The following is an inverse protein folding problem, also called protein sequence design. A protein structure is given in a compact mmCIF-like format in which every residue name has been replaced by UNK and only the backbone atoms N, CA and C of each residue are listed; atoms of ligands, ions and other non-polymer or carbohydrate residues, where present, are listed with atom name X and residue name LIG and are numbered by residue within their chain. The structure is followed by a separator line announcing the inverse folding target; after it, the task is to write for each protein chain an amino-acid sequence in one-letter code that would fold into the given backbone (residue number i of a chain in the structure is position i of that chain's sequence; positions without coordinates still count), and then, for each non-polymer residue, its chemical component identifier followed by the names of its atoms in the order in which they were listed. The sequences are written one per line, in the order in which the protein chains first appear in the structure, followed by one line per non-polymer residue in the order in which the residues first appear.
data_IF_730996820378
#
_entry.id   IF_730996820378
#
_cell.length_a   1.000
_cell.length_b   1.000
_cell.length_c   1.000
_cell.angle_alpha   90.00
_cell.angle_beta   90.00
_cell.angle_gamma   90.00
#
_symmetry.space_group_name_H-M   'P 1'
#
loop_
_entity.id
_entity.type
_entity.pdbx_description
1 polymer ?
#
# COMPACT_ATOMS: atom_id res chain seq x y z
N UNK A 1 24.50 26.42 -12.24
CA UNK A 1 25.76 26.76 -12.07
C UNK A 1 26.46 26.58 -10.77
N UNK A 2 27.66 26.34 -10.30
CA UNK A 2 27.99 25.97 -9.37
C UNK A 2 28.83 26.43 -8.27
N UNK A 3 28.53 25.70 -7.32
CA UNK A 3 29.10 26.84 -5.51
C UNK A 3 30.66 27.01 -5.62
N UNK A 4 30.94 28.01 -5.01
CA UNK A 4 32.63 28.24 -4.55
C UNK A 4 33.00 27.25 -4.04
N UNK A 5 34.14 26.70 -5.12
CA UNK A 5 34.54 25.63 -4.91
C UNK A 5 34.96 24.72 -6.15
N UNK A 6 34.21 25.11 -6.89
CA UNK A 6 34.07 24.26 -8.27
C UNK A 6 35.28 25.00 -9.69
N UNK A 7 35.46 26.54 -8.97
CA UNK A 7 36.04 27.87 -10.01
C UNK A 7 37.60 27.05 -10.01
N UNK A 8 38.01 25.67 -9.56
CA UNK A 8 39.32 25.63 -9.73
C UNK A 8 40.03 24.26 -10.04
N UNK A 9 38.80 23.20 -10.14
CA UNK A 9 38.96 21.88 -10.39
C UNK A 9 38.04 21.44 -11.52
N UNK A 10 39.36 21.74 -12.76
CA UNK A 10 39.00 20.81 -13.92
C UNK A 10 38.72 19.54 -13.87
N UNK A 11 38.59 18.42 -12.91
CA UNK A 11 38.64 17.22 -12.92
C UNK A 11 36.77 17.18 -12.18
N UNK A 12 36.26 17.94 -11.59
CA UNK A 12 35.30 17.82 -11.11
C UNK A 12 34.58 18.43 -11.65
N UNK A 13 34.71 20.08 -12.36
CA UNK A 13 33.88 19.86 -13.51
C UNK A 13 33.42 19.35 -14.70
N UNK A 14 34.53 18.54 -15.24
CA UNK A 14 34.11 17.26 -16.43
C UNK A 14 33.16 15.94 -15.30
N UNK A 15 33.74 15.70 -14.41
CA UNK A 15 32.91 14.71 -13.63
C UNK A 15 31.24 15.27 -13.38
N UNK A 16 31.39 16.25 -13.50
CA UNK A 16 29.86 17.25 -12.97
C UNK A 16 29.10 16.81 -14.44
N UNK A 17 29.49 18.03 -14.99
CA UNK A 17 28.89 17.69 -16.54
C UNK A 17 28.81 16.38 -17.39
N UNK A 18 29.84 15.51 -17.22
CA UNK A 18 29.66 14.08 -18.05
C UNK A 18 28.12 13.26 -17.20
N UNK A 19 27.73 13.86 -16.39
CA UNK A 19 26.33 13.37 -16.30
C UNK A 19 25.20 13.88 -16.83
N UNK A 20 25.45 15.13 -17.64
CA UNK A 20 24.36 15.51 -18.59
C UNK A 20 24.76 15.62 -20.07
N UNK A 21 23.60 15.12 -20.28
CA UNK A 21 23.51 15.53 -22.15
C UNK A 21 23.43 16.73 -22.39
N UNK A 22 24.62 17.77 -22.11
CA UNK A 22 24.27 19.05 -22.46
C UNK A 22 25.20 19.91 -22.68
N UNK A 23 25.33 21.10 -23.68
CA UNK A 23 26.14 22.02 -23.92
C UNK A 23 26.99 22.68 -22.29
N UNK A 24 28.01 22.55 -22.72
CA UNK A 24 28.35 23.57 -20.94
C UNK A 24 29.55 24.85 -21.51
N UNK A 25 29.48 25.84 -20.56
CA UNK A 25 30.47 26.64 -21.04
C UNK A 25 32.09 26.57 -20.75
N UNK A 26 32.68 25.96 -21.44
CA UNK A 26 34.05 25.68 -21.23
C UNK A 26 34.60 25.97 -20.48
N UNK A 27 35.44 25.09 -19.58
CA UNK A 27 36.20 25.38 -18.04
C UNK A 27 36.97 26.38 -18.06
N UNK A 28 38.07 26.54 -19.24
CA UNK A 28 38.80 28.08 -19.99
C UNK A 28 38.51 29.10 -19.78
N UNK A 29 36.69 29.00 -20.16
CA UNK A 29 35.93 30.36 -20.09
C UNK A 29 35.21 30.75 -19.00
N UNK A 30 36.43 31.09 -17.98
CA UNK A 30 36.27 31.35 -16.52
C UNK A 30 35.12 33.08 -16.66
N UNK A 31 36.14 34.08 -16.93
CA UNK A 31 34.90 35.29 -17.40
C UNK A 31 34.11 35.14 -18.13
N UNK A 32 34.10 34.85 -18.71
CA UNK A 32 32.36 34.73 -19.74
C UNK A 32 31.58 33.61 -18.71
N UNK A 33 31.70 32.67 -17.92
CA UNK A 33 30.87 32.18 -17.15
C UNK A 33 29.93 33.11 -15.15
N UNK A 34 31.43 33.74 -15.58
CA UNK A 34 31.20 35.02 -14.28
C UNK A 34 30.42 36.11 -14.97
N UNK A 35 30.56 36.89 -16.01
CA UNK A 35 29.53 37.20 -17.05
C UNK A 35 28.10 36.75 -17.39
N UNK A 36 27.76 35.26 -17.38
CA UNK A 36 26.55 35.01 -17.41
C UNK A 36 26.14 34.99 -16.14
N UNK A 37 26.72 34.52 -14.77
CA UNK A 37 26.11 34.27 -13.73
C UNK A 37 25.88 35.64 -13.27
N UNK A 38 26.60 37.05 -13.50
CA UNK A 38 26.41 38.15 -12.72
C UNK A 38 25.18 38.72 -13.89
N UNK A 39 25.07 38.52 -15.56
CA UNK A 39 23.53 38.88 -15.90
C UNK A 39 22.63 38.16 -15.26
N UNK A 40 22.70 37.05 -15.05
CA UNK A 40 21.84 36.43 -14.48
C UNK A 40 20.87 36.41 -12.94
N UNK A 41 21.96 37.05 -12.55
CA UNK A 41 21.54 37.60 -10.91
C UNK A 41 22.00 36.22 -9.87
N UNK A 42 22.58 35.52 -10.30
CA UNK A 42 23.30 34.08 -9.97
C UNK A 42 23.27 34.47 -8.18
N UNK A 43 22.75 33.71 -7.74
CA UNK A 43 23.20 34.17 -5.75
C UNK A 43 23.21 32.47 -5.53
N UNK A 44 24.35 31.87 -5.84
CA UNK A 44 24.10 30.35 -5.29
C UNK A 44 23.46 29.28 -5.17
N UNK A 45 22.21 29.50 -5.28
CA UNK A 45 21.66 28.44 -6.34
C UNK A 45 20.97 28.11 -7.74
N UNK A 46 20.89 26.68 -7.98
CA UNK A 46 20.87 26.53 -9.10
C UNK A 46 19.14 27.57 -9.65
N UNK A 47 20.13 27.90 -11.12
CA UNK A 47 19.08 28.78 -11.86
C UNK A 47 18.66 28.21 -13.28
N UNK A 48 17.55 27.77 -13.85
CA UNK A 48 17.17 27.77 -14.73
C UNK A 48 16.47 28.87 -15.41
N UNK A 49 17.03 29.33 -16.84
CA UNK A 49 16.63 30.07 -17.94
C UNK A 49 16.09 29.39 -19.07
N UNK A 50 14.90 29.51 -19.31
CA UNK A 50 13.99 29.13 -20.38
C UNK A 50 13.88 29.88 -21.29
N UNK A 51 14.11 29.80 -22.89
CA UNK A 51 13.61 30.56 -24.03
C UNK A 51 13.35 29.89 -24.96
N UNK A 52 12.75 30.86 -25.81
CA UNK A 52 11.49 30.45 -26.82
C UNK A 52 12.52 30.66 -28.03
N UNK A 53 12.13 29.91 -29.36
CA UNK A 53 12.77 29.61 -30.65
C UNK A 53 13.18 31.19 -30.98
N UNK A 54 12.27 32.09 -30.57
CA UNK A 54 12.59 33.86 -30.82
C UNK A 54 14.01 34.21 -29.48
N UNK A 55 14.49 33.23 -29.02
CA UNK A 55 15.33 33.82 -27.72
C UNK A 55 14.67 34.73 -26.86
N UNK A 56 13.43 34.63 -26.84
CA UNK A 56 12.38 35.51 -25.39
C UNK A 56 12.51 34.71 -24.39
N UNK A 57 12.70 35.53 -23.49
CA UNK A 57 12.90 34.87 -21.79
C UNK A 57 11.13 33.68 -21.60
N UNK A 58 11.19 33.15 -20.75
CA UNK A 58 9.94 32.40 -20.94
C UNK A 58 9.94 32.19 -19.77
N UNK A 59 11.22 31.98 -18.72
CA UNK A 59 10.95 31.67 -17.22
C UNK A 59 12.43 31.99 -17.25
N UNK A 60 13.19 32.82 -15.96
CA UNK A 60 14.55 32.70 -15.36
C UNK A 60 13.69 32.75 -13.56
N UNK A 61 14.41 31.82 -13.22
CA UNK A 61 14.23 31.51 -11.64
C UNK A 61 14.74 30.25 -11.15
N UNK A 62 14.13 29.21 -10.26
CA UNK A 62 15.28 27.97 -9.77
C UNK A 62 14.13 26.95 -10.32
N UNK A 63 15.26 25.75 -10.34
CA UNK A 63 14.61 25.18 -11.31
C UNK A 63 13.97 23.84 -10.74
N UNK A 64 12.59 24.48 -9.89
CA UNK A 64 12.05 23.76 -9.18
C UNK A 64 10.51 22.42 -10.02
N UNK A 65 10.74 23.28 -11.23
CA UNK A 65 9.89 22.51 -12.12
C UNK A 65 10.76 20.87 -12.37
N UNK A 66 12.05 20.67 -12.33
CA UNK A 66 12.34 19.49 -12.22
C UNK A 66 12.26 18.59 -11.47
N UNK A 67 12.00 19.15 -10.17
CA UNK A 67 11.71 18.50 -8.66
C UNK A 67 10.91 18.44 -8.29
N UNK A 68 9.45 18.74 -9.38
CA UNK A 68 8.21 18.62 -9.53
C UNK A 68 7.72 17.49 -10.29
N UNK A 69 8.26 17.45 -11.87
CA UNK A 69 7.75 16.53 -13.25
C UNK A 69 9.02 15.81 -13.44
N UNK A 70 10.16 15.99 -12.94
CA UNK A 70 11.18 15.13 -13.14
C UNK A 70 12.26 15.30 -14.68
N UNK A 71 11.69 16.54 -15.73
CA UNK A 71 12.43 16.63 -16.51
C UNK A 71 11.91 16.25 -18.01
N UNK A 72 10.79 15.35 -18.42
CA UNK A 72 10.39 14.65 -19.32
C UNK A 72 9.02 14.06 -19.34
N UNK A 73 8.42 15.18 -18.80
CA UNK A 73 6.89 15.28 -18.99
C UNK A 73 6.63 15.53 -20.17
N UNK A 74 6.62 15.44 -21.51
CA UNK A 74 6.16 15.78 -22.57
C UNK A 74 5.14 17.12 -22.49
N UNK A 75 3.85 16.90 -21.82
CA UNK A 75 3.04 17.96 -21.69
C UNK A 75 3.43 18.99 -20.51
N UNK A 76 4.38 18.61 -19.97
CA UNK A 76 4.76 19.86 -19.16
C UNK A 76 5.83 21.11 -19.85
N UNK A 77 5.73 20.38 -21.10
CA UNK A 77 6.93 21.82 -21.89
C UNK A 77 6.20 22.42 -22.30
N UNK A 78 6.62 24.11 -22.30
CA UNK A 78 8.41 24.01 -22.00
C UNK A 78 8.85 24.18 -20.66
N UNK A 79 8.21 24.04 -19.33
CA UNK A 79 8.50 23.47 -18.11
C UNK A 79 8.29 24.76 -17.25
N UNK A 80 7.47 25.78 -17.83
CA UNK A 80 7.34 27.22 -17.23
C UNK A 80 6.24 26.76 -15.93
N UNK A 81 6.18 27.40 -15.32
CA UNK A 81 5.46 27.22 -13.75
C UNK A 81 3.56 27.07 -14.35
N UNK A 82 3.30 28.12 -15.24
CA UNK A 82 1.95 27.87 -15.74
C UNK A 82 1.80 26.62 -16.06
N UNK A 83 2.66 25.99 -17.29
CA UNK A 83 2.59 24.75 -17.79
C UNK A 83 2.67 23.90 -17.40
N UNK A 84 3.43 23.64 -15.75
CA UNK A 84 3.61 22.26 -14.97
C UNK A 84 2.42 22.22 -14.02
N UNK A 85 2.03 23.81 -14.24
CA UNK A 85 0.92 23.24 -13.23
C UNK A 85 -0.33 22.99 -13.88
N UNK A 86 -0.39 23.44 -14.91
CA UNK A 86 -1.35 23.06 -15.89
C UNK A 86 -1.32 21.22 -16.24
N UNK A 87 -0.02 21.13 -16.32
CA UNK A 87 0.02 18.99 -16.65
C UNK A 87 0.01 18.52 -15.33
N UNK A 88 -0.29 19.35 -14.35
CA UNK A 88 0.27 18.59 -12.59
C UNK A 88 -1.83 18.70 -12.36
N UNK A 89 -2.23 19.78 -12.77
CA UNK A 89 -3.91 19.29 -12.63
C UNK A 89 -4.46 18.42 -13.29
N UNK A 90 -4.00 18.38 -14.31
CA UNK A 90 -4.53 17.16 -15.54
C UNK A 90 -4.66 15.60 -15.20
N UNK A 91 -3.14 15.55 -14.35
CA UNK A 91 -2.32 14.15 -14.17
C UNK A 91 -3.40 13.75 -13.47
N UNK A 92 -3.89 14.38 -12.01
CA UNK A 92 -4.30 14.58 -10.75
C UNK A 92 -6.06 13.81 -10.95
N UNK A 93 -6.35 13.54 -12.33
CA UNK A 93 -7.56 13.40 -12.79
C UNK A 93 -7.73 12.23 -13.36
N UNK A 94 -6.04 11.25 -13.61
CA UNK A 94 -6.08 10.68 -14.58
C UNK A 94 -5.65 8.86 -13.75
N UNK A 95 -5.59 8.90 -12.77
CA UNK A 95 -5.08 7.68 -11.73
C UNK A 95 -5.26 6.27 -12.41
N UNK A 96 -6.64 6.37 -12.98
CA UNK A 96 -7.69 5.32 -13.19
C UNK A 96 -7.18 5.23 -14.50
N UNK A 97 -6.55 5.50 -15.51
CA UNK A 97 -6.41 4.88 -17.20
C UNK A 97 -5.05 4.97 -17.78
N UNK A 98 -3.78 4.98 -16.27
CA UNK A 98 -2.54 4.93 -16.66
C UNK A 98 -2.37 3.06 -17.16
N UNK A 99 -1.87 3.43 -18.50
CA UNK A 99 -1.50 1.76 -19.00
C UNK A 99 0.22 1.55 -18.07
N UNK A 100 0.42 0.00 -18.21
CA UNK A 100 1.27 0.07 -17.91
C UNK A 100 2.72 0.89 -18.62
N UNK A 101 2.99 0.71 -19.56
CA UNK A 101 3.98 1.44 -20.50
C UNK A 101 4.10 2.88 -20.02
N UNK A 102 2.47 3.61 -20.09
CA UNK A 102 2.92 5.19 -19.83
C UNK A 102 2.81 5.41 -18.44
N UNK A 103 2.88 4.80 -17.60
CA UNK A 103 3.01 4.85 -15.90
C UNK A 103 4.60 4.89 -15.47
N UNK A 104 5.48 3.05 -16.44
CA UNK A 104 7.09 3.20 -16.37
C UNK A 104 7.61 4.04 -17.69
N UNK A 105 7.00 4.81 -18.40
CA UNK A 105 7.69 5.98 -19.59
C UNK A 105 8.29 5.12 -20.68
N UNK A 106 7.59 3.77 -20.97
CA UNK A 106 8.56 2.89 -21.74
C UNK A 106 7.65 2.76 -23.36
N UNK A 107 8.43 2.14 -24.37
CA UNK A 107 7.51 1.15 -25.44
C UNK A 107 7.24 0.29 -25.38
N UNK A 108 6.75 -0.16 -25.96
CA UNK A 108 6.23 -2.05 -26.00
C UNK A 108 7.33 -2.94 -26.24
N UNK A 109 8.31 -2.29 -27.24
CA UNK A 109 9.83 -3.06 -27.20
C UNK A 109 10.71 -2.78 -26.13
N UNK A 110 10.70 -2.33 -25.69
CA UNK A 110 11.55 -2.28 -24.70
C UNK A 110 11.31 -3.00 -23.67
N UNK A 111 12.93 -3.62 -23.03
CA UNK A 111 12.85 -4.61 -22.32
C UNK A 111 13.39 -4.40 -20.57
N UNK A 112 12.79 -5.02 -19.66
CA UNK A 112 13.11 -5.27 -18.35
C UNK A 112 14.12 -6.27 -17.86
N UNK A 113 15.16 -6.26 -17.47
CA UNK A 113 16.29 -7.40 -17.10
C UNK A 113 15.43 -7.43 -15.35
N UNK A 114 16.31 -8.68 -15.40
CA UNK A 114 15.85 -9.61 -14.05
C UNK A 114 17.06 -8.91 -13.14
N UNK A 115 16.62 -8.65 -11.98
CA UNK A 115 17.43 -7.92 -10.91
C UNK A 115 19.02 -8.83 -10.73
N UNK A 116 18.92 -10.08 -10.90
CA UNK A 116 19.50 -10.48 -10.50
C UNK A 116 21.11 -10.48 -11.56
N UNK A 117 20.94 -10.31 -12.94
CA UNK A 117 21.29 -10.35 -13.99
C UNK A 117 22.26 -8.70 -13.65
N UNK A 118 22.15 -7.62 -12.94
CA UNK A 118 22.36 -6.18 -12.75
C UNK A 118 23.70 -6.30 -11.44
N UNK A 119 23.29 -7.90 -10.64
CA UNK A 119 24.53 -8.23 -9.70
C UNK A 119 25.63 -8.98 -9.79
N UNK A 120 25.78 -9.24 -11.23
CA UNK A 120 26.95 -10.52 -11.86
C UNK A 120 27.93 -9.42 -12.28
N UNK A 121 27.38 -7.88 -12.58
CA UNK A 121 28.83 -7.26 -13.55
C UNK A 121 28.63 -7.89 -15.18
N UNK A 122 28.44 -7.01 -15.65
CA UNK A 122 27.89 -7.23 -17.31
C UNK A 122 29.06 -7.87 -18.18
N UNK A 123 29.90 -9.28 -17.74
CA UNK A 123 31.15 -9.69 -18.06
C UNK A 123 31.06 -10.69 -18.54
N UNK A 124 29.33 -11.74 -18.33
CA UNK A 124 29.18 -13.07 -18.27
C UNK A 124 28.35 -12.85 -19.56
N UNK A 125 28.34 -12.72 -20.69
CA UNK A 125 27.83 -12.90 -22.06
C UNK A 125 27.98 -14.09 -22.57
N UNK A 126 27.66 -15.37 -21.91
CA UNK A 126 28.09 -16.75 -22.33
C UNK A 126 26.08 -17.00 -22.46
N UNK A 127 25.85 -17.29 -23.28
CA UNK A 127 25.05 -17.94 -24.33
C UNK A 127 24.07 -18.90 -23.34
N UNK A 128 23.67 -18.62 -22.60
CA UNK A 128 22.35 -19.94 -22.22
C UNK A 128 20.85 -19.61 -22.94
N UNK A 129 20.67 -20.82 -23.66
CA UNK A 129 19.28 -20.48 -24.50
C UNK A 129 18.06 -20.38 -23.71
N UNK A 130 18.00 -19.69 -22.48
CA UNK A 130 16.30 -19.97 -21.97
C UNK A 130 16.49 -18.40 -21.44
N UNK A 131 14.64 -18.01 -22.24
CA UNK A 131 14.12 -16.69 -22.71
C UNK A 131 13.92 -16.15 -20.92
N UNK A 132 14.99 -16.39 -19.99
CA UNK A 132 14.35 -15.86 -18.22
C UNK A 132 15.04 -14.20 -18.20
N UNK A 133 15.66 -14.22 -18.83
CA UNK A 133 16.87 -13.03 -18.56
C UNK A 133 15.97 -11.61 -18.47
N UNK A 134 14.85 -11.38 -19.63
CA UNK A 134 14.88 -10.15 -19.68
C UNK A 134 12.92 -10.65 -20.39
N UNK A 135 12.23 -9.28 -19.89
CA UNK A 135 10.81 -9.45 -20.47
C UNK A 135 10.52 -8.23 -21.18
N UNK A 136 9.61 -8.04 -22.40
CA UNK A 136 9.53 -7.24 -22.83
C UNK A 136 7.44 -6.29 -21.85
N UNK A 137 7.98 -5.23 -22.54
CA UNK A 137 6.92 -4.54 -21.65
C UNK A 137 5.27 -5.06 -22.60
N UNK A 138 5.55 -5.14 -23.96
CA UNK A 138 4.29 -5.88 -24.73
C UNK A 138 3.71 -7.40 -24.25
N UNK A 139 4.35 -7.59 -23.26
CA UNK A 139 4.33 -9.63 -22.67
C UNK A 139 3.66 -8.67 -21.04
N UNK A 140 4.88 -8.33 -20.34
CA UNK A 140 4.56 -7.60 -19.03
C UNK A 140 2.52 -7.16 -18.88
N UNK A 141 2.99 -6.36 -20.00
CA UNK A 141 1.21 -5.90 -19.83
C UNK A 141 -0.05 -6.84 -20.00
N UNK A 142 0.25 -8.21 -20.70
CA UNK A 142 -0.61 -9.29 -20.45
C UNK A 142 -0.26 -10.17 -19.24
N UNK A 143 -0.07 -9.51 -18.51
CA UNK A 143 0.00 -10.27 -16.91
C UNK A 143 -0.38 -8.96 -16.09
N UNK A 144 -1.03 -9.58 -14.65
CA UNK A 144 -1.18 -8.74 -13.46
C UNK A 144 0.37 -8.11 -12.67
N UNK A 145 0.55 -7.32 -12.83
CA UNK A 145 1.59 -6.84 -12.47
C UNK A 145 1.46 -5.53 -10.97
N UNK A 146 2.66 -5.83 -9.87
CA UNK A 146 2.91 -5.16 -9.09
C UNK A 146 3.87 -4.03 -9.49
N UNK A 147 3.75 -2.82 -9.50
CA UNK A 147 5.12 -1.93 -9.27
C UNK A 147 5.29 -1.65 -7.71
N UNK A 148 6.38 -2.09 -7.07
CA UNK A 148 7.16 -1.95 -6.47
C UNK A 148 7.70 -0.81 -6.23
N UNK A 149 7.37 0.41 -5.72
CA UNK A 149 7.99 1.40 -5.63
C UNK A 149 9.15 2.05 -4.06
N UNK A 150 10.55 1.44 -4.22
CA UNK A 150 11.07 1.71 -3.91
C UNK A 150 11.89 2.92 -2.63
N UNK A 151 11.52 3.17 -1.59
CA UNK A 151 11.72 4.36 -1.19
C UNK A 151 13.12 4.30 -0.55
N UNK A 152 12.84 3.27 0.90
CA UNK A 152 13.97 2.86 1.58
C UNK A 152 14.24 1.39 1.94
N UNK A 153 13.34 0.72 1.24
CA UNK A 153 13.14 -0.63 1.41
C UNK A 153 12.54 -1.15 2.61
N UNK A 154 12.02 -0.55 3.54
CA UNK A 154 11.52 -0.80 4.84
C UNK A 154 10.26 -1.93 4.65
N UNK A 155 9.46 -1.72 3.42
CA UNK A 155 8.60 -2.72 3.43
C UNK A 155 8.52 -4.18 2.42
N UNK A 156 10.08 -4.49 2.21
CA UNK A 156 10.36 -5.66 1.31
C UNK A 156 10.20 -6.54 2.00
N UNK A 157 10.23 -6.94 3.27
CA UNK A 157 9.42 -8.08 4.01
C UNK A 157 8.15 -8.66 3.71
N UNK A 158 7.19 -7.69 3.96
CA UNK A 158 6.09 -7.42 3.31
C UNK A 158 5.90 -7.75 1.72
N UNK A 159 6.56 -7.46 1.28
CA UNK A 159 6.66 -7.71 -0.39
C UNK A 159 7.18 -8.76 -0.11
N UNK A 160 7.94 -9.61 0.21
CA UNK A 160 8.57 -11.22 0.64
C UNK A 160 7.17 -12.05 1.18
N UNK A 161 6.59 -11.55 1.36
CA UNK A 161 5.41 -12.28 2.52
C UNK A 161 3.85 -12.41 1.58
N UNK A 162 3.89 -11.66 1.26
CA UNK A 162 2.95 -11.69 -0.54
C UNK A 162 3.54 -12.12 -1.75
N UNK A 163 4.64 -12.68 -1.48
CA UNK A 163 4.98 -13.64 -3.19
C UNK A 163 5.16 -15.22 -2.29
N UNK A 164 5.80 -15.28 -0.89
CA UNK A 164 5.65 -16.54 -0.32
C UNK A 164 3.60 -16.86 -0.23
N UNK A 165 3.40 -16.23 -0.08
CA UNK A 165 1.72 -16.45 0.13
C UNK A 165 1.05 -17.08 -1.24
N UNK A 166 1.30 -15.61 -2.53
CA UNK A 166 1.14 -16.58 -3.53
C UNK A 166 1.30 -17.52 -4.20
N UNK A 167 2.61 -17.86 -3.92
CA UNK A 167 3.67 -18.88 -4.45
C UNK A 167 2.81 -20.00 -3.63
N UNK A 168 2.12 -20.34 -2.11
CA UNK A 168 1.39 -21.28 -1.65
C UNK A 168 -0.02 -21.44 -2.06
N UNK A 169 -1.01 -20.23 -2.48
CA UNK A 169 -2.16 -20.84 -3.18
C UNK A 169 -1.91 -21.26 -4.37
N UNK A 170 -0.67 -21.73 -5.13
CA UNK A 170 -0.55 -22.53 -6.27
C UNK A 170 -0.24 -21.86 -7.69
N UNK A 171 1.20 -22.22 -8.51
CA UNK A 171 1.33 -21.76 -9.49
C UNK A 171 0.60 -20.90 -10.58
N UNK A 172 -0.45 -20.17 -10.29
CA UNK A 172 -1.19 -18.82 -10.95
C UNK A 172 -1.02 -18.05 -10.52
N UNK A 173 -0.12 -17.14 -9.63
CA UNK A 173 -0.14 -16.13 -9.54
C UNK A 173 0.50 -15.58 -10.50
N UNK A 174 -0.28 -15.39 -12.01
CA UNK A 174 -0.03 -14.57 -12.35
C UNK A 174 0.76 -12.62 -11.97
N UNK A 175 0.64 -12.19 -11.07
CA UNK A 175 1.79 -11.41 -10.48
C UNK A 175 2.78 -11.15 -10.56
N UNK A 176 3.66 -10.29 -11.74
CA UNK A 176 4.55 -10.34 -12.03
C UNK A 176 4.73 -8.90 -11.21
N UNK A 177 6.15 -9.08 -10.59
CA UNK A 177 6.81 -7.69 -9.46
C UNK A 177 8.00 -7.14 -10.10
N UNK A 178 6.93 -5.23 -10.54
CA UNK A 178 8.41 -4.36 -11.32
C UNK A 178 8.72 -3.42 -9.90
N UNK A 179 10.26 -4.00 -9.85
CA UNK A 179 11.22 -2.77 -8.86
C UNK A 179 11.21 -1.27 -9.52
N UNK A 180 11.24 -0.19 -8.57
CA UNK A 180 11.00 0.86 -9.28
C UNK A 180 12.01 1.78 -8.06
N UNK A 181 13.32 2.14 -8.17
CA UNK A 181 13.60 2.65 -7.25
C UNK A 181 13.57 4.37 -7.56
N UNK A 182 13.21 5.40 -6.43
CA UNK A 182 12.83 6.76 -5.90
C UNK A 182 14.16 7.05 -5.33
N UNK A 183 15.16 7.13 -5.35
CA UNK A 183 16.17 8.38 -5.10
C UNK A 183 15.44 9.22 -3.98
N UNK A 184 15.63 9.15 -2.67
CA UNK A 184 14.88 9.72 -1.58
C UNK A 184 15.75 11.37 -1.38
N UNK A 185 15.39 12.08 -0.33
CA UNK A 185 16.04 13.03 -0.06
C UNK A 185 17.43 12.69 0.82
N UNK A 186 18.65 13.19 0.35
CA UNK A 186 20.17 12.65 0.93
C UNK A 186 20.73 11.59 0.12
N UNK A 187 20.03 10.53 -0.69
CA UNK A 187 20.63 9.83 -1.58
C UNK A 187 21.34 11.07 -2.79
N UNK A 188 23.00 10.94 -2.85
CA UNK A 188 23.48 11.99 -3.24
C UNK A 188 23.75 11.28 -4.97
N UNK A 189 23.46 10.14 -5.39
CA UNK A 189 24.11 9.18 -6.49
C UNK A 189 23.17 8.12 -6.82
N UNK A 190 22.21 8.16 -8.28
CA UNK A 190 21.07 7.09 -8.25
C UNK A 190 21.30 5.73 -8.39
N UNK A 191 23.24 5.44 -9.25
CA UNK A 191 23.43 4.08 -9.06
C UNK A 191 23.91 3.57 -7.19
N UNK A 192 23.82 4.54 -6.31
CA UNK A 192 23.90 3.96 -5.55
C UNK A 192 22.87 3.34 -4.23
N UNK A 193 21.26 3.94 -4.92
CA UNK A 193 19.93 3.54 -4.67
C UNK A 193 20.14 2.05 -5.38
N UNK A 194 20.58 2.06 -6.85
CA UNK A 194 20.38 0.93 -7.45
C UNK A 194 21.35 -0.72 -7.08
N UNK A 195 22.48 0.10 -6.54
CA UNK A 195 23.32 -0.62 -5.66
C UNK A 195 22.76 -0.90 -3.99
N UNK A 196 22.15 -0.40 -3.58
CA UNK A 196 21.33 -0.44 -2.05
C UNK A 196 20.63 -1.68 -2.37
N UNK A 197 19.35 -1.02 -3.22
CA UNK A 197 18.25 -2.16 -3.53
C UNK A 197 18.46 -3.60 -3.85
N UNK A 198 19.55 -3.60 -4.79
CA UNK A 198 20.03 -5.09 -5.13
C UNK A 198 20.51 -5.93 -4.05
N UNK A 199 21.03 -5.36 -3.14
CA UNK A 199 21.34 -5.52 -1.88
C UNK A 199 20.61 -6.01 -1.00
N UNK A 200 19.40 -5.31 -0.83
CA UNK A 200 18.05 -5.44 -0.09
C UNK A 200 17.31 -6.05 -0.47
N UNK A 201 17.13 -6.74 -2.05
CA UNK A 201 16.11 -7.99 -2.62
C UNK A 201 16.62 -9.12 -2.27
N UNK A 202 18.25 -8.83 -2.41
CA UNK A 202 18.96 -10.29 -2.16
C UNK A 202 18.90 -10.51 -0.69
N UNK A 203 19.03 -10.06 0.53
CA UNK A 203 18.75 -10.53 2.00
C UNK A 203 17.17 -11.12 2.23
N UNK A 204 16.16 -10.68 1.38
CA UNK A 204 14.67 -11.47 1.17
C UNK A 204 14.61 -12.17 -0.16
N UNK A 205 15.53 -12.42 -0.64
CA UNK A 205 15.18 -13.70 -2.36
C UNK A 205 14.60 -13.18 -2.84
N UNK A 206 14.46 -12.08 -3.55
CA UNK A 206 13.77 -11.41 -4.16
C UNK A 206 14.11 -11.06 -5.74
N UNK A 207 15.80 -11.48 -5.57
CA UNK A 207 16.86 -11.08 -7.18
C UNK A 207 15.65 -11.57 -8.39
N UNK A 208 14.45 -12.08 -8.74
CA UNK A 208 14.14 -12.73 -9.72
C UNK A 208 13.23 -12.21 -10.23
N UNK A 209 13.46 -10.42 -9.67
CA UNK A 209 11.74 -9.36 -10.11
C UNK A 209 12.55 -8.47 -11.31
N UNK A 210 11.35 -7.90 -12.13
CA UNK A 210 11.85 -7.37 -13.34
C UNK A 210 12.43 -6.02 -12.52
N UNK A 211 13.74 -5.61 -13.10
CA UNK A 211 13.89 -3.72 -12.20
C UNK A 211 13.98 -2.98 -13.60
N UNK A 212 13.79 -1.59 -13.05
CA UNK A 212 13.63 -0.44 -13.26
C UNK A 212 14.99 0.25 -13.07
N UNK A 213 15.51 0.99 -13.99
CA UNK A 213 17.06 1.39 -13.80
C UNK A 213 15.86 2.59 -13.49
N UNK A 214 17.19 3.48 -12.94
CA UNK A 214 16.86 4.88 -12.24
C UNK A 214 16.21 5.78 -13.49
N UNK A 215 14.53 6.13 -13.55
CA UNK A 215 14.07 6.87 -14.13
C UNK A 215 13.91 7.89 -13.67
N UNK A 216 14.43 9.67 -13.60
CA UNK A 216 13.64 10.21 -12.55
C UNK A 216 12.12 10.88 -12.61
N UNK A 217 11.83 10.54 -14.66
CA UNK A 217 10.56 11.36 -14.76
C UNK A 217 9.47 10.01 -14.18
N UNK A 218 9.59 9.25 -14.13
CA UNK A 218 9.26 7.74 -13.48
C UNK A 218 9.22 7.87 -12.56
N UNK A 219 10.21 7.74 -11.69
CA UNK A 219 10.01 8.12 -10.32
C UNK A 219 9.55 9.01 -9.46
N UNK A 220 9.52 10.65 -10.44
CA UNK A 220 8.93 11.54 -9.91
C UNK A 220 7.06 11.22 -10.31
N UNK A 221 7.04 10.30 -10.95
CA UNK A 221 5.29 10.47 -11.37
C UNK A 221 4.64 9.22 -10.38
N UNK A 222 5.53 8.18 -10.58
CA UNK A 222 5.16 7.42 -9.03
C UNK A 222 4.95 7.78 -7.83
N UNK A 223 5.79 8.71 -7.61
CA UNK A 223 5.65 9.59 -6.06
C UNK A 223 4.72 10.24 -6.05
N UNK A 224 4.48 11.05 -6.96
CA UNK A 224 3.19 12.24 -7.24
C UNK A 224 2.25 11.25 -7.04
N UNK A 225 1.83 9.90 -7.30
CA UNK A 225 0.67 9.27 -7.48
C UNK A 225 0.35 8.58 -6.32
N UNK A 226 1.31 8.59 -5.18
CA UNK A 226 1.10 8.49 -3.83
C UNK A 226 0.43 9.32 -2.83
N UNK A 227 -0.11 8.89 -2.25
CA UNK A 227 -0.41 9.90 -0.69
C UNK A 227 0.39 10.29 -0.18
N UNK A 228 1.83 8.97 0.30
CA UNK A 228 2.85 9.35 1.10
C UNK A 228 3.92 8.80 0.07
N UNK A 229 5.29 10.14 -0.07
CA UNK A 229 6.22 9.97 -0.85
C UNK A 229 7.46 9.86 -0.03
N UNK A 230 7.28 9.42 1.22
CA UNK A 230 8.34 9.07 2.26
C UNK A 230 8.74 7.78 2.76
N UNK A 231 7.90 6.90 2.32
CA UNK A 231 7.95 5.46 2.57
C UNK A 231 7.74 4.20 0.93
N UNK A 232 7.91 3.31 1.68
CA UNK A 232 7.69 2.04 -0.18
C UNK A 232 6.65 2.30 -0.47
N UNK A 233 6.16 1.70 -2.02
CA UNK A 233 4.60 1.65 -2.35
C UNK A 233 4.71 0.48 -3.25
N UNK A 234 3.31 -0.08 -2.70
CA UNK A 234 3.14 -1.00 -4.15
C UNK A 234 1.88 -0.57 -5.10
N UNK A 235 1.72 -0.61 -6.51
CA UNK A 235 0.88 -0.49 -7.26
C UNK A 235 0.40 -1.70 -8.06
N UNK A 236 -0.96 -1.77 -7.92
CA UNK A 236 -1.62 -2.95 -9.06
C UNK A 236 -2.42 -2.65 -10.32
N UNK A 237 -1.88 -2.98 -11.36
CA UNK A 237 -2.10 -2.62 -12.27
C UNK A 237 -2.51 -4.32 -13.24
N UNK A 238 -4.09 -4.03 -13.57
CA UNK A 238 -4.72 -4.81 -13.25
C UNK A 238 -4.87 -4.48 -15.73
N UNK A 239 -4.38 -5.51 -16.03
CA UNK A 239 -4.40 -5.50 -17.53
C UNK A 239 -5.62 -5.60 -18.22
N UNK A 240 -6.83 -6.86 -17.38
CA UNK A 240 -8.06 -7.22 -18.10
C UNK A 240 -8.87 -6.19 -18.35
N UNK A 241 -8.63 -5.14 -16.99
CA UNK A 241 -9.93 -4.40 -16.26
C UNK A 241 -9.66 -2.83 -16.51
N UNK A 242 -8.22 -2.66 -16.91
CA UNK A 242 -7.55 -1.30 -17.46
C UNK A 242 -7.43 -0.62 -16.18
N UNK A 243 -7.00 -0.95 -14.84
CA UNK A 243 -6.79 -0.03 -13.78
C UNK A 243 -5.93 0.01 -12.90
N UNK A 244 -5.68 0.91 -12.47
CA UNK A 244 -4.26 0.86 -11.38
C UNK A 244 -4.48 1.59 -9.98
N UNK A 245 -4.71 0.10 -9.10
CA UNK A 245 -4.90 0.56 -7.65
C UNK A 245 -3.74 1.00 -7.04
N UNK A 246 -3.26 2.28 -6.29
CA UNK A 246 -2.21 3.11 -6.14
C UNK A 246 -1.67 2.18 -4.23
N UNK A 247 -3.04 1.73 -3.50
CA UNK A 247 -3.10 1.23 -2.34
C UNK A 247 -3.16 -0.31 -1.81
N UNK A 248 -1.61 -0.77 -2.66
CA UNK A 248 -1.49 -2.07 -2.76
C UNK A 248 -1.02 -2.85 -1.36
N UNK A 249 -0.24 -1.87 -1.03
CA UNK A 249 0.47 -1.96 0.77
C UNK A 249 -0.86 -1.73 1.31
N UNK A 250 -1.49 -0.70 1.57
CA UNK A 250 -2.28 -0.51 3.05
C UNK A 250 -3.25 -1.75 2.29
N UNK A 251 -3.82 -2.13 1.40
CA UNK A 251 -4.72 -3.36 0.99
C UNK A 251 -4.65 -4.37 1.72
N UNK A 252 -3.35 -4.35 1.67
CA UNK A 252 -2.34 -5.86 1.78
C UNK A 252 -2.31 -5.96 3.79
N UNK A 253 -1.55 -4.79 4.09
CA UNK A 253 -0.78 -5.10 5.41
C UNK A 253 -2.32 -4.40 6.53
N UNK A 254 -2.71 -3.83 5.95
CA UNK A 254 -3.78 -3.43 6.90
C UNK A 254 -5.18 -3.66 7.02
N UNK A 255 -5.93 -3.52 5.73
CA UNK A 255 -7.34 -4.48 5.62
C UNK A 255 -7.55 -5.69 5.02
N UNK A 256 -7.35 -6.15 4.20
CA UNK A 256 -7.84 -7.59 3.41
C UNK A 256 -6.14 -8.38 3.93
N UNK A 257 -5.53 -8.69 4.22
CA UNK A 257 -4.18 -9.36 4.31
C UNK A 257 -4.44 -10.06 2.93
N UNK A 258 -4.36 -11.81 3.09
CA UNK A 258 -3.52 -12.51 1.88
C UNK A 258 -4.80 -12.82 1.16
N UNK A 259 -6.25 -12.76 1.71
CA UNK A 259 -7.59 -12.55 1.16
C UNK A 259 -7.88 -11.31 0.73
N UNK A 260 -7.62 -10.54 0.54
CA UNK A 260 -7.77 -9.34 -0.44
C UNK A 260 -6.75 -9.28 -1.67
N UNK A 261 -6.16 -10.34 -2.39
CA UNK A 261 -5.64 -10.88 -3.30
C UNK A 261 -6.76 -10.90 -4.45
N UNK A 262 -5.73 -9.70 -5.53
CA UNK A 262 -4.52 -9.62 -5.67
C UNK A 262 -3.81 -8.23 -5.19
N UNK A 263 -4.78 -7.64 -3.80
CA UNK A 263 -4.34 -6.69 -2.96
C UNK A 263 -4.81 -5.46 -3.51
N UNK A 264 -6.06 -5.29 -4.22
CA UNK A 264 -6.78 -4.03 -4.76
C UNK A 264 -8.11 -3.84 -4.03
N UNK A 265 -8.27 -2.10 -3.84
CA UNK A 265 -9.56 -2.38 -3.15
C UNK A 265 -10.29 -2.67 -3.35
N UNK A 266 -10.91 -2.95 -4.73
CA UNK A 266 -12.22 -3.41 -5.00
C UNK A 266 -12.36 -5.42 -4.55
N UNK A 267 -11.36 -6.27 -4.86
CA UNK A 267 -10.75 -7.29 -4.39
C UNK A 267 -11.67 -7.39 -3.22
N UNK A 268 -10.90 -6.21 -1.81
CA UNK A 268 -10.90 -6.14 -0.48
C UNK A 268 -12.31 -5.60 -0.74
N UNK A 269 -12.95 -4.83 -1.34
CA UNK A 269 -14.69 -4.74 -0.76
C UNK A 269 -15.49 -5.89 -1.26
N UNK A 270 -15.35 -6.45 -2.23
CA UNK A 270 -15.72 -7.84 -2.54
C UNK A 270 -15.56 -9.20 -1.77
N UNK A 271 -14.66 -9.07 -1.05
CA UNK A 271 -14.08 -10.08 0.22
C UNK A 271 -15.11 -9.31 1.35
N UNK A 272 -15.18 -8.06 1.76
CA UNK A 272 -15.74 -7.69 2.22
C UNK A 272 -17.20 -7.87 2.61
N UNK A 273 -17.90 -7.51 1.29
CA UNK A 273 -19.01 -7.38 1.26
C UNK A 273 -19.89 -9.47 1.50
N UNK A 274 -19.21 -10.63 0.89
CA UNK A 274 -18.64 -11.50 1.24
C UNK A 274 -18.88 -11.62 2.79
N UNK A 275 -17.82 -11.47 3.38
CA UNK A 275 -17.83 -11.70 4.69
C UNK A 275 -19.38 -10.99 5.57
N UNK A 276 -19.74 -9.50 4.84
CA UNK A 276 -21.22 -8.88 5.41
C UNK A 276 -22.16 -9.90 5.27
N UNK A 277 -22.07 -10.99 3.97
CA UNK A 277 -22.96 -11.96 3.64
C UNK A 277 -23.38 -12.70 4.82
N UNK A 278 -21.89 -13.15 5.51
CA UNK A 278 -22.08 -14.55 6.44
C UNK A 278 -23.37 -14.27 7.60
N UNK A 279 -23.74 -15.55 8.04
CA UNK A 279 -24.44 -15.52 9.01
C UNK A 279 -24.02 -16.08 10.47
N UNK A 280 -24.47 -15.72 11.36
CA UNK A 280 -23.96 -15.93 12.69
C UNK A 280 -24.17 -17.66 12.74
N UNK A 281 -25.50 -18.10 12.40
CA UNK A 281 -25.62 -19.22 12.54
C UNK A 281 -24.55 -20.05 11.46
N UNK A 282 -24.09 -19.47 10.73
CA UNK A 282 -22.70 -20.21 9.99
C UNK A 282 -21.51 -20.16 10.80
N UNK A 283 -21.48 -19.05 11.02
CA UNK A 283 -20.01 -18.96 11.91
C UNK A 283 -19.94 -19.93 13.50
N UNK A 284 -20.99 -19.71 13.94
CA UNK A 284 -20.97 -20.57 15.46
C UNK A 284 -21.15 -21.87 15.21
N UNK A 285 -21.99 -22.54 14.24
CA UNK A 285 -22.09 -23.78 14.27
C UNK A 285 -21.06 -24.81 13.40
N UNK A 286 -20.30 -24.01 12.61
CA UNK A 286 -18.83 -24.66 12.19
C UNK A 286 -18.16 -24.67 13.70
N UNK A 287 -18.44 -24.00 14.38
CA UNK A 287 -17.18 -23.70 15.64
C UNK A 287 -17.41 -24.39 17.05
N UNK A 288 -18.76 -24.47 17.47
CA UNK A 288 -19.37 -24.76 18.96
C UNK A 288 -20.24 -25.75 18.50
N UNK A 289 -19.98 -27.17 19.28
CA UNK A 289 -20.67 -28.19 19.37
C UNK A 289 -22.07 -27.60 20.24
N UNK A 290 -23.40 -27.01 19.62
CA UNK A 290 -24.71 -27.10 19.92
C UNK A 290 -24.73 -26.11 21.47
N UNK A 291 -24.31 -25.63 22.19
CA UNK A 291 -24.13 -25.54 23.60
C UNK A 291 -23.42 -23.88 23.92
N UNK A 292 -23.96 -23.00 24.54
CA UNK A 292 -23.53 -22.28 25.35
C UNK A 292 -23.37 -21.87 26.66
N UNK A 293 -22.53 -21.41 27.45
CA UNK A 293 -22.60 -21.40 28.71
C UNK A 293 -23.32 -20.24 29.51
N UNK A 294 -24.55 -20.08 29.73
CA UNK A 294 -25.65 -19.04 30.67
C UNK A 294 -25.66 -19.52 32.58
N UNK A 295 -25.14 -18.10 33.35
CA UNK A 295 -25.55 -18.35 34.52
C UNK A 295 -27.17 -17.85 34.72
N UNK A 296 -27.59 -18.98 35.61
CA UNK A 296 -28.77 -18.56 36.25
C UNK A 296 -28.57 -17.93 36.91
N UNK A 297 -30.22 -17.14 37.64
CA UNK A 297 -30.62 -16.63 38.51
C UNK A 297 -30.47 -17.38 39.84
N UNK A 298 -30.24 -18.51 40.00
CA UNK A 298 -29.76 -19.35 41.34
C UNK A 298 -28.28 -19.56 41.63
N UNK A 299 -27.64 -18.26 40.47
CA UNK A 299 -25.87 -19.00 40.22
C UNK A 299 -25.42 -20.21 40.26
N UNK A 300 -25.92 -21.00 39.44
CA UNK A 300 -25.73 -21.66 38.98
C UNK A 300 -25.34 -21.78 37.33
N UNK A 301 -24.67 -22.21 37.12
CA UNK A 301 -24.20 -22.44 35.36
C UNK A 301 -24.77 -23.45 34.78
N UNK A 302 -25.76 -22.99 33.42
CA UNK A 302 -26.56 -24.09 32.78
C UNK A 302 -25.54 -23.86 31.04
N UNK A 303 -25.76 -25.30 30.19
CA UNK A 303 -25.33 -25.11 29.35
C UNK A 303 -26.82 -25.10 28.22
N UNK A 304 -26.68 -24.14 27.68
CA UNK A 304 -28.00 -23.99 26.98
C UNK A 304 -27.57 -24.18 25.23
N UNK A 305 -28.51 -25.22 24.77
CA UNK A 305 -28.72 -24.90 23.34
C UNK A 305 -28.08 -23.46 22.77
N UNK A 306 -27.01 -23.33 21.71
CA UNK A 306 -27.01 -22.35 20.91
C UNK A 306 -28.15 -22.19 19.98
N UNK A 307 -28.46 -23.07 19.50
CA UNK A 307 -29.52 -23.18 18.11
C UNK A 307 -30.76 -22.55 18.65
N UNK A 308 -31.08 -22.82 20.08
CA UNK A 308 -32.47 -22.41 21.10
C UNK A 308 -31.78 -20.48 21.57
N UNK A 309 -30.86 -20.18 21.73
CA UNK A 309 -30.72 -18.93 21.88
C UNK A 309 -30.51 -18.00 20.70
N UNK A 310 -30.35 -18.80 19.36
CA UNK A 310 -29.80 -17.75 18.53
C UNK A 310 -31.66 -18.11 17.41
N UNK A 311 -32.44 -18.64 17.97
CA UNK A 311 -34.17 -18.20 17.58
C UNK A 311 -34.73 -17.29 17.91
N UNK A 312 -34.45 -17.44 19.70
CA UNK A 312 -35.24 -16.58 20.48
C UNK A 312 -34.85 -15.32 20.44
N UNK A 313 -34.12 -14.77 19.37
CA UNK A 313 -33.28 -13.34 19.74
C UNK A 313 -32.77 -12.66 18.90
N UNK A 314 -33.49 -11.56 18.64
CA UNK A 314 -33.50 -10.72 17.04
C UNK A 314 -32.52 -9.97 17.03
N UNK A 315 -31.88 -9.28 18.15
CA UNK A 315 -30.04 -9.11 17.89
C UNK A 315 -28.71 -10.25 18.97
N UNK A 316 -27.79 -10.32 18.04
CA UNK A 316 -26.58 -10.90 18.88
C UNK A 316 -25.53 -9.50 18.26
N UNK A 317 -24.55 -9.78 19.62
CA UNK A 317 -23.26 -9.18 19.30
C UNK A 317 -22.32 -10.31 19.61
N UNK A 318 -21.23 -10.46 19.10
CA UNK A 318 -20.30 -11.72 19.10
C UNK A 318 -19.18 -10.31 19.64
N UNK A 319 -18.57 -10.67 20.99
CA UNK A 319 -17.66 -10.74 21.97
C UNK A 319 -16.53 -11.51 21.88
N UNK A 320 -15.07 -11.46 20.72
CA UNK A 320 -14.15 -11.77 20.43
C UNK A 320 -13.28 -11.41 21.80
N UNK A 321 -12.53 -11.80 22.20
CA UNK A 321 -11.27 -11.41 23.09
C UNK A 321 -10.12 -12.18 23.37
N UNK A 322 -9.14 -11.26 23.82
CA UNK A 322 -7.95 -12.07 23.99
C UNK A 322 -7.14 -11.44 25.31
N UNK A 323 -7.45 -12.12 26.69
CA UNK A 323 -7.59 -11.70 28.24
C UNK A 323 -7.72 -10.35 28.35
N UNK A 324 -8.71 -10.08 29.39
CA UNK A 324 -8.76 -8.74 29.32
C UNK A 324 -10.23 -8.73 30.22
N UNK A 325 -10.77 -7.55 30.63
CA UNK A 325 -12.49 -7.61 31.33
C UNK A 325 -13.12 -5.91 30.22
N UNK A 326 -14.11 -6.92 29.49
CA UNK A 326 -15.08 -5.98 28.46
C UNK A 326 -15.86 -4.94 28.84
N UNK A 327 -16.35 -3.88 28.81
CA UNK A 327 -16.70 -2.77 29.29
C UNK A 327 -18.02 -2.41 28.67
N UNK A 328 -18.94 -2.51 29.85
CA UNK A 328 -20.30 -2.12 29.77
C UNK A 328 -21.61 -3.11 29.92
N UNK A 329 -22.54 -2.63 30.78
CA UNK A 329 -23.38 -3.38 30.80
C UNK A 329 -25.02 -3.28 29.40
N UNK A 330 -25.12 -4.23 29.09
CA UNK A 330 -26.30 -3.68 28.38
C UNK A 330 -27.09 -4.93 28.24
N UNK A 331 -28.96 -4.57 28.80
CA UNK A 331 -30.16 -5.13 28.96
C UNK A 331 -30.70 -5.39 28.04
N UNK A 332 -30.10 -4.81 26.60
CA UNK A 332 -31.38 -5.27 25.49
C UNK A 332 -30.51 -5.45 24.71
N UNK A 333 -29.88 -6.42 24.31
CA UNK A 333 -28.97 -7.65 23.51
C UNK A 333 -28.18 -8.52 24.10
N UNK A 334 -28.43 -9.69 23.40
CA UNK A 334 -27.49 -10.80 23.58
C UNK A 334 -26.25 -10.78 23.04
N UNK A 335 -25.27 -10.77 24.03
CA UNK A 335 -23.78 -10.64 23.73
C UNK A 335 -23.64 -12.25 24.45
N UNK A 336 -22.92 -12.94 23.02
CA UNK A 336 -22.25 -14.25 23.13
C UNK A 336 -20.45 -14.26 23.08
N UNK A 337 -19.45 -14.34 23.87
CA UNK A 337 -18.48 -14.01 24.33
C UNK A 337 -17.64 -15.30 23.54
N UNK A 338 -16.87 -15.04 23.10
CA UNK A 338 -15.64 -16.01 21.74
C UNK A 338 -14.09 -15.30 22.93
N UNK A 339 -13.32 -16.39 23.17
CA UNK A 339 -12.10 -16.41 23.24
C UNK A 339 -11.05 -16.44 22.08
N UNK A 340 -10.23 -15.93 22.01
CA UNK A 340 -9.41 -15.57 20.79
C UNK A 340 -7.91 -16.94 21.01
N UNK A 341 -7.70 -16.55 21.91
CA UNK A 341 -6.45 -17.58 22.18
C UNK A 341 -7.03 -19.02 21.98
N UNK A 342 -8.27 -18.95 22.71
CA UNK A 342 -8.62 -20.68 22.72
C UNK A 342 -8.44 -20.92 24.17
N UNK A 343 -7.84 -20.21 25.19
CA UNK A 343 -7.36 -20.57 26.14
C UNK A 343 -8.45 -20.24 26.82
N UNK A 344 -9.26 -20.50 28.45
CA UNK A 344 -9.97 -20.65 28.72
C UNK A 344 -9.73 -19.36 30.14
N UNK A 345 -9.91 -18.00 29.77
CA UNK A 345 -9.80 -16.86 30.95
C UNK A 345 -10.54 -16.82 31.80
N UNK A 346 -10.65 -15.86 32.90
CA UNK A 346 -11.58 -15.66 34.17
C UNK A 346 -13.06 -15.72 33.11
N UNK A 347 -13.67 -16.33 32.45
CA UNK A 347 -15.17 -16.25 31.93
C UNK A 347 -16.52 -16.33 32.85
N UNK A 348 -15.68 -16.40 34.63
CA UNK A 348 -16.95 -15.73 35.52
C UNK A 348 -17.71 -14.29 35.34
N UNK A 349 -16.43 -13.73 34.87
CA UNK A 349 -16.66 -12.10 34.62
C UNK A 349 -17.82 -11.92 33.65
N UNK A 350 -17.46 -12.04 32.46
CA UNK A 350 -18.90 -12.57 31.20
C UNK A 350 -20.32 -12.91 31.80
N UNK A 351 -20.22 -13.85 32.60
CA UNK A 351 -21.55 -14.94 32.80
C UNK A 351 -22.29 -13.80 33.84
N UNK A 352 -21.23 -13.37 35.02
CA UNK A 352 -21.62 -12.10 36.05
C UNK A 352 -22.48 -11.31 34.84
N UNK A 353 -22.05 -10.58 34.29
CA UNK A 353 -22.74 -9.63 33.45
C UNK A 353 -24.15 -10.10 32.67
N UNK A 354 -24.45 -11.47 32.92
CA UNK A 354 -25.45 -12.06 32.00
C UNK A 354 -25.58 -12.78 30.63
N UNK A 355 -23.80 -12.32 30.35
CA UNK A 355 -23.73 -12.28 28.25
C UNK A 355 -23.03 -14.58 28.51
N UNK A 356 -23.71 -14.75 27.61
CA UNK A 356 -23.64 -16.11 27.23
C UNK A 356 -21.69 -16.44 26.77
N UNK A 357 -21.40 -17.58 27.48
CA UNK A 357 -19.95 -17.67 27.35
C UNK A 357 -19.63 -18.84 26.17
N UNK A 358 -19.04 -18.74 24.71
CA UNK A 358 -19.02 -20.22 23.99
C UNK A 358 -17.38 -20.75 25.00
N UNK A 359 -17.31 -22.30 25.07
CA UNK A 359 -16.25 -22.72 25.39
C UNK A 359 -15.08 -22.46 24.86
N UNK A 360 -13.99 -22.07 25.50
CA UNK A 360 -12.96 -21.71 24.68
C UNK A 360 -12.17 -23.28 23.90
N UNK A 361 -12.05 -23.24 23.00
CA UNK A 361 -11.48 -24.24 21.59
C UNK A 361 -10.32 -23.75 20.97
N UNK A 362 -8.75 -23.91 21.19
CA UNK A 362 -7.59 -23.42 20.51
C UNK A 362 -7.97 -23.26 18.59
N UNK A 363 -8.46 -24.44 18.48
CA UNK A 363 -8.86 -24.63 17.02
C UNK A 363 -9.94 -24.26 16.28
N UNK A 364 -10.78 -23.57 16.98
CA UNK A 364 -11.84 -23.05 16.46
C UNK A 364 -11.80 -22.03 16.57
N UNK A 365 -11.03 -21.32 17.43
CA UNK A 365 -10.71 -19.87 18.13
C UNK A 365 -9.62 -19.28 16.55
N UNK A 366 -8.76 -19.88 16.55
CA UNK A 366 -7.81 -20.26 15.56
C UNK A 366 -8.47 -19.84 13.68
N UNK A 367 -9.70 -20.59 13.61
CA UNK A 367 -10.38 -20.62 12.30
C UNK A 367 -11.44 -19.23 12.38
N UNK A 368 -11.66 -18.83 13.65
CA UNK A 368 -12.30 -17.74 13.40
C UNK A 368 -11.59 -16.33 13.00
N UNK A 369 -10.72 -16.46 14.08
CA UNK A 369 -9.81 -15.46 13.80
C UNK A 369 -9.16 -15.37 12.52
N UNK A 370 -8.81 -16.25 12.06
CA UNK A 370 -7.84 -16.45 10.62
C UNK A 370 -8.65 -16.24 9.52
N UNK A 371 -10.36 -16.82 9.28
CA UNK A 371 -10.90 -17.04 8.41
C UNK A 371 -11.93 -15.63 8.11
N UNK A 372 -12.06 -14.74 9.65
CA UNK A 372 -13.07 -13.59 9.57
C UNK A 372 -12.38 -12.54 10.19
N UNK A 373 -11.10 -12.18 10.86
CA UNK A 373 -11.20 -10.99 11.60
C UNK A 373 -9.38 -11.00 11.58
N UNK A 374 -8.88 -11.39 10.21
CA UNK A 374 -7.62 -10.61 10.32
C UNK A 374 -7.51 -8.87 9.63
N UNK A 375 -7.03 -7.95 10.79
CA UNK A 375 -6.47 -6.97 10.56
C UNK A 375 -5.23 -6.64 11.15
N UNK A 376 -4.04 -6.69 10.59
CA UNK A 376 -2.91 -6.79 11.12
C UNK A 376 -2.39 -5.06 12.30
N UNK A 377 -3.32 -4.21 12.48
CA UNK A 377 -3.11 -2.93 12.71
C UNK A 377 -4.39 -2.77 13.59
N UNK A 378 -5.57 -4.01 13.08
CA UNK A 378 -7.17 -3.94 13.91
C UNK A 378 -6.47 -5.57 14.76
N UNK A 379 -5.41 -5.89 15.44
CA UNK A 379 -5.20 -6.74 16.39
C UNK A 379 -5.86 -5.96 17.52
N UNK A 380 -6.85 -5.68 17.73
CA UNK A 380 -8.11 -4.78 19.30
C UNK A 380 -7.68 -6.68 19.75
N UNK A 381 -7.50 -6.59 21.27
CA UNK A 381 -7.28 -7.26 22.38
C UNK A 381 -8.68 -7.85 22.06
N UNK A 382 -9.76 -6.90 21.67
CA UNK A 382 -11.02 -7.25 21.91
C UNK A 382 -12.00 -7.04 20.30
N UNK A 383 -12.48 -7.76 19.69
CA UNK A 383 -13.33 -7.38 18.86
C UNK A 383 -15.05 -7.65 19.18
N UNK A 384 -15.75 -6.45 18.50
CA UNK A 384 -16.89 -6.41 18.73
C UNK A 384 -17.95 -6.15 17.37
N UNK A 385 -18.51 -7.19 17.28
CA UNK A 385 -19.44 -7.33 15.59
C UNK A 385 -21.06 -7.51 16.23
N UNK A 386 -21.57 -6.75 15.50
CA UNK A 386 -23.43 -6.78 15.74
C UNK A 386 -24.07 -7.59 14.36
N UNK A 387 -25.12 -8.72 14.89
CA UNK A 387 -25.75 -9.18 13.99
C UNK A 387 -27.15 -8.83 14.33
N UNK A 388 -28.16 -8.38 12.73
CA UNK A 388 -29.70 -8.59 12.28
C UNK A 388 -30.14 -9.77 12.84
N UNK A 389 -31.25 -9.19 12.62
CA UNK A 389 -32.22 -10.11 12.68
C UNK A 389 -32.37 -11.16 11.57
N UNK A 390 -32.27 -11.13 10.95
CA UNK A 390 -31.58 -11.59 9.72
C UNK A 390 -30.58 -12.84 9.61
N UNK A 391 -29.99 -12.40 10.73
CA UNK A 391 -28.68 -13.20 11.35
C UNK A 391 -27.43 -13.03 10.21
N UNK A 392 -27.35 -11.63 9.70
CA UNK A 392 -25.99 -11.16 8.90
C UNK A 392 -25.56 -10.16 9.81
N UNK A 393 -24.50 -9.81 9.41
CA UNK A 393 -23.50 -9.26 9.95
C UNK A 393 -24.50 -7.30 9.83
N UNK A 394 -24.19 -6.81 10.98
CA UNK A 394 -24.35 -5.60 10.61
C UNK A 394 -23.50 -4.20 10.94
N UNK A 395 -22.52 -4.22 11.68
CA UNK A 395 -21.15 -3.55 11.79
C UNK A 395 -20.41 -4.61 12.44
N UNK A 396 -18.98 -4.90 12.26
CA UNK A 396 -17.52 -5.24 12.38
C UNK A 396 -17.07 -4.45 13.62
N UNK A 397 -17.45 -3.07 13.95
CA UNK A 397 -17.31 -2.12 14.99
C UNK A 397 -18.50 -1.70 15.67
N UNK A 398 -19.12 -2.31 16.24
CA UNK A 398 -20.04 -2.52 17.58
C UNK A 398 -19.79 -2.46 19.31
N UNK A 399 -18.58 -1.64 19.09
CA UNK A 399 -17.74 -1.55 20.69
C UNK A 399 -18.89 -0.50 21.40
N UNK A 400 -19.16 0.69 20.71
CA UNK A 400 -19.86 1.76 21.02
C UNK A 400 -21.46 1.34 21.30
N UNK A 401 -22.01 -0.24 21.04
CA UNK A 401 -23.27 -1.03 21.39
C UNK A 401 -23.21 -0.61 22.75
N UNK A 402 -22.23 -1.25 23.35
CA UNK A 402 -21.99 -1.39 24.62
C UNK A 402 -21.74 -0.67 25.58
N UNK A 403 -21.17 0.62 24.53
CA UNK A 403 -21.28 1.89 25.43
C UNK A 403 -22.67 2.60 25.50
N UNK A 404 -23.92 2.52 25.17
CA UNK A 404 -24.53 2.93 24.92
C UNK A 404 -25.62 2.28 25.72
N UNK A 405 -26.65 3.49 26.40
CA UNK A 405 -27.16 3.33 27.49
C UNK A 405 -28.73 4.05 26.81
N UNK A 406 -29.17 4.08 25.61
CA UNK A 406 -30.30 4.03 24.90
C UNK A 406 -30.78 2.64 24.18
N UNK A 407 -31.83 3.30 23.38
CA UNK A 407 -32.98 2.02 22.33
C UNK A 407 -31.82 2.24 21.21
N UNK A 408 -31.95 0.65 20.60
CA UNK A 408 -31.19 0.55 19.41
C UNK A 408 -31.37 1.07 18.08
N UNK A 409 -29.70 1.93 17.85
CA UNK A 409 -30.60 2.78 16.62
C UNK A 409 -30.66 1.13 15.20
N UNK A 410 -31.73 1.93 13.94
CA UNK A 410 -31.89 1.32 12.71
C UNK A 410 -30.70 1.74 11.89
N UNK A 411 -30.38 0.53 11.08
CA UNK A 411 -29.19 -0.18 10.28
C UNK A 411 -29.65 0.75 9.32
N UNK A 412 -28.29 1.62 8.70
CA UNK A 412 -27.97 2.29 7.57
C UNK A 412 -26.88 3.04 7.26
N UNK A 413 -25.84 3.17 8.45
CA UNK A 413 -24.58 4.08 8.38
C UNK A 413 -23.27 3.37 7.60
N UNK A 414 -23.27 2.53 6.77
CA UNK A 414 -21.95 1.41 6.85
C UNK A 414 -21.46 2.62 5.87
N UNK A 415 -21.53 3.30 4.76
CA UNK A 415 -20.84 4.07 4.38
C UNK A 415 -20.03 5.33 4.51
N UNK A 416 -20.79 5.75 6.25
CA UNK A 416 -20.06 6.97 6.53
C UNK A 416 -19.18 6.19 7.33
N UNK A 417 -18.82 4.88 8.14
CA UNK A 417 -17.93 4.36 8.87
C UNK A 417 -16.41 4.40 8.10
N UNK A 418 -16.83 3.29 6.58
CA UNK A 418 -15.78 3.35 5.68
C UNK A 418 -15.23 4.41 5.06
N UNK A 419 -16.12 5.73 5.15
CA UNK A 419 -15.54 6.92 4.68
C UNK A 419 -14.32 7.41 5.80
N UNK A 420 -15.00 7.36 6.92
CA UNK A 420 -14.61 7.94 8.23
C UNK A 420 -13.07 7.47 8.43
N UNK A 421 -12.64 6.22 8.29
CA UNK A 421 -11.57 5.76 7.82
C UNK A 421 -10.57 6.55 6.95
N UNK A 422 -11.42 6.13 5.32
CA UNK A 422 -10.60 6.91 4.18
C UNK A 422 -10.21 8.46 4.52
N UNK A 423 -11.04 8.51 5.12
CA UNK A 423 -10.90 10.67 5.21
C UNK A 423 -10.39 11.11 6.58
N UNK A 424 -10.14 10.68 7.08
CA UNK A 424 -9.11 10.75 8.60
C UNK A 424 -8.12 11.49 7.75
N UNK A 425 -7.48 10.63 7.31
CA UNK A 425 -5.93 11.31 6.97
C UNK A 425 -5.81 12.42 5.90
N UNK A 426 -7.54 12.98 5.90
CA UNK A 426 -7.39 14.22 4.62
C UNK A 426 -7.33 15.44 5.34
N UNK A 427 -7.60 15.57 6.48
CA UNK A 427 -7.19 17.09 7.70
C UNK A 427 -6.64 17.07 8.69
N UNK A 428 -4.85 16.80 8.65
CA UNK A 428 -4.19 17.24 9.58
C UNK A 428 -2.84 18.31 9.01
#
# INVERSE_FOLDING_TARGET
MMRNGFTHSFSAYEHFFSGFSCLAVPFGEYLRREYICSVLGFDGQPKALILDPSQRVLYHGQPEMFTRVGGAGGGAFPFTPDRVDAYLCHERGWHDHYSLNELLGLRDTDVLYNIGYYHVGGDRLEEEEDGRRGITISKLKRKFVGIYVCFDGSSLYELEEVYKECCKRGKECELEIVVVGVPFVGMEHPKLMEKFMIEALESVKLLGRWFLPFNNTVSHRLCRMRCDSQEDGLFMVDHVRKYVDVYGFPVMTDFGGVDAYPFNRRNLIEEFERKMGLRLKSLLLSCWEQHVIKRLISNMDEEVPLAQVLEKMPFVVLYMYKGGKGKGHSSSVVVVTVSMDGIDGDTHWFLEMGWLVCPADPFKSAKIRDEYFFHRQCRPDEVVVSFGEDGRIQSLDASHIMECQGPPFHANNLRAEIAKEFYKDKFT
#
